data_IF_805007475400
#
_entry.id   IF_805007475400
#
_cell.length_a   1.000
_cell.length_b   1.000
_cell.length_c   1.000
_cell.angle_alpha   90.00
_cell.angle_beta   90.00
_cell.angle_gamma   90.00
#
_symmetry.space_group_name_H-M   'P 1'
#
loop_
_entity.id
_entity.type
_entity.pdbx_description
1 polymer ?
#
# COMPACT_ATOMS: atom_id res chain seq x y z
N UNK A 1 -3.56 27.30 -20.55
CA UNK A 1 -2.44 27.08 -19.77
C UNK A 1 -1.81 26.17 -21.17
N UNK A 2 0.06 26.79 -21.30
CA UNK A 2 1.06 25.70 -21.92
C UNK A 2 0.87 24.56 -21.35
N UNK A 3 1.19 23.56 -22.37
CA UNK A 3 1.99 21.94 -21.63
C UNK A 3 2.64 21.72 -20.42
N UNK A 4 3.79 22.74 -20.87
CA UNK A 4 5.03 23.12 -19.84
C UNK A 4 4.30 23.71 -18.42
N UNK A 5 3.66 24.78 -18.07
CA UNK A 5 2.54 24.93 -17.69
C UNK A 5 1.84 23.67 -16.45
N UNK A 6 1.42 22.62 -16.99
CA UNK A 6 0.50 22.10 -16.32
C UNK A 6 1.54 20.70 -15.70
N UNK A 7 2.89 20.67 -16.66
CA UNK A 7 3.61 19.73 -16.45
C UNK A 7 4.39 20.15 -14.75
N UNK A 8 5.09 21.66 -14.75
CA UNK A 8 5.32 22.01 -13.33
C UNK A 8 4.98 22.07 -12.30
N UNK A 9 3.44 22.29 -12.63
CA UNK A 9 2.42 22.42 -11.48
C UNK A 9 2.29 20.93 -10.97
N UNK A 10 2.13 19.83 -12.02
CA UNK A 10 2.31 18.46 -11.76
C UNK A 10 3.21 17.94 -10.64
N UNK A 11 4.41 17.99 -11.57
CA UNK A 11 5.80 17.68 -10.40
C UNK A 11 5.41 18.44 -9.05
N UNK A 12 4.97 19.77 -8.85
CA UNK A 12 5.26 20.18 -7.49
C UNK A 12 3.89 19.36 -6.88
N UNK A 13 2.52 19.79 -7.51
CA UNK A 13 1.80 18.88 -6.52
C UNK A 13 2.15 17.64 -6.51
N UNK A 14 2.77 16.55 -7.02
CA UNK A 14 3.40 15.22 -6.92
C UNK A 14 3.74 15.23 -6.24
N UNK A 15 5.24 16.34 -5.69
CA UNK A 15 6.39 16.08 -4.38
C UNK A 15 5.70 16.22 -3.28
N UNK A 16 4.59 17.54 -3.26
CA UNK A 16 3.91 17.57 -2.25
C UNK A 16 3.02 16.67 -1.56
N UNK A 17 2.76 15.25 -2.71
CA UNK A 17 1.72 14.56 -2.39
C UNK A 17 2.68 13.36 -1.93
N UNK A 18 3.84 13.01 -2.64
CA UNK A 18 4.94 12.47 -2.01
C UNK A 18 5.50 12.49 -0.68
N UNK A 19 5.50 13.94 -0.47
CA UNK A 19 6.20 14.02 0.92
C UNK A 19 4.92 13.57 2.08
N UNK A 20 3.51 14.19 1.56
CA UNK A 20 2.51 13.93 2.59
C UNK A 20 2.44 12.09 3.00
N UNK A 21 2.60 11.46 1.77
CA UNK A 21 2.77 10.06 2.15
C UNK A 21 4.39 9.47 2.54
N UNK A 22 5.28 10.06 2.48
CA UNK A 22 6.84 9.63 3.42
C UNK A 22 5.95 10.09 4.45
N UNK A 23 5.97 11.15 4.81
CA UNK A 23 5.13 11.41 6.48
C UNK A 23 4.28 10.40 7.20
N UNK A 24 2.97 10.34 6.15
CA UNK A 24 2.69 9.03 6.60
C UNK A 24 3.27 7.78 7.05
N UNK A 25 4.22 7.37 6.23
CA UNK A 25 4.86 6.03 6.33
C UNK A 25 5.45 6.20 7.22
N UNK A 26 6.60 7.25 7.31
CA UNK A 26 7.12 7.13 8.66
C UNK A 26 6.34 7.23 10.36
N UNK A 27 5.61 7.48 10.11
CA UNK A 27 4.75 8.63 11.66
C UNK A 27 3.77 7.10 11.73
N UNK A 28 3.13 6.78 10.56
CA UNK A 28 1.77 5.70 10.75
C UNK A 28 2.14 3.95 10.83
N UNK A 29 2.79 4.20 8.92
CA UNK A 29 3.03 2.77 8.34
C UNK A 29 4.10 1.62 8.95
N UNK A 30 5.63 2.70 9.69
CA UNK A 30 6.80 1.77 10.35
C UNK A 30 6.57 1.30 11.38
N UNK A 31 5.08 1.65 12.22
CA UNK A 31 5.26 0.86 13.15
C UNK A 31 4.80 -0.33 13.13
N UNK A 32 3.89 -0.94 11.56
CA UNK A 32 3.32 -1.93 11.53
C UNK A 32 4.61 -3.25 10.58
N UNK A 33 5.67 -1.96 9.82
CA UNK A 33 6.86 -2.50 9.43
C UNK A 33 7.72 -2.98 10.40
N UNK A 34 7.61 -1.83 11.69
CA UNK A 34 8.57 -2.50 12.61
C UNK A 34 8.33 -3.82 13.56
N UNK A 35 6.78 -4.33 13.60
CA UNK A 35 5.84 -5.66 14.36
C UNK A 35 6.60 -6.54 13.06
N UNK A 36 6.27 -6.70 11.66
CA UNK A 36 6.68 -7.35 10.78
C UNK A 36 8.00 -7.87 11.46
N UNK A 37 8.98 -7.07 11.49
CA UNK A 37 10.56 -7.44 11.21
C UNK A 37 11.31 -8.06 12.47
N UNK A 38 9.96 -7.66 13.49
CA UNK A 38 10.05 -7.97 14.71
C UNK A 38 9.36 -9.94 14.85
N UNK A 39 8.44 -10.05 14.30
CA UNK A 39 7.65 -11.02 13.91
C UNK A 39 8.95 -12.10 12.97
N UNK A 40 9.48 -11.60 12.00
CA UNK A 40 10.41 -12.06 10.95
C UNK A 40 11.61 -13.10 12.08
N UNK A 41 12.24 -11.97 12.85
CA UNK A 41 13.11 -11.50 14.08
C UNK A 41 12.67 -12.90 14.64
N UNK A 42 11.65 -12.53 15.54
CA UNK A 42 11.36 -13.87 16.04
C UNK A 42 11.17 -15.74 16.05
N UNK A 43 11.01 -15.80 14.37
CA UNK A 43 10.28 -16.74 13.79
C UNK A 43 11.84 -17.19 13.15
N UNK A 44 12.78 -16.89 13.15
CA UNK A 44 14.36 -16.87 12.70
C UNK A 44 15.08 -17.20 13.83
N UNK A 45 14.87 -17.00 15.21
CA UNK A 45 15.52 -17.10 16.08
C UNK A 45 15.70 -18.77 16.36
N UNK A 46 17.09 -19.11 16.74
CA UNK A 46 17.41 -20.60 16.35
C UNK A 46 17.38 -21.16 15.22
N UNK A 47 17.47 -20.34 13.77
CA UNK A 47 18.11 -20.63 12.44
C UNK A 47 19.39 -19.82 12.11
N UNK A 48 20.34 -20.43 11.27
CA UNK A 48 21.25 -19.89 10.76
C UNK A 48 21.18 -18.16 10.48
N UNK A 49 22.26 -16.87 10.75
CA UNK A 49 21.54 -16.03 10.71
C UNK A 49 21.27 -15.67 8.95
N UNK A 50 19.65 -15.22 8.67
CA UNK A 50 19.41 -14.44 7.02
C UNK A 50 20.86 -13.73 6.74
N UNK A 51 20.84 -13.32 5.33
CA UNK A 51 21.84 -12.51 5.11
C UNK A 51 21.54 -11.76 5.12
N UNK A 52 22.13 -10.26 6.51
CA UNK A 52 22.68 -9.34 6.99
C UNK A 52 22.34 -8.11 5.93
N UNK A 53 20.87 -7.45 6.40
CA UNK A 53 20.59 -6.44 5.93
C UNK A 53 21.47 -5.57 4.95
N UNK A 54 21.39 -5.06 4.05
CA UNK A 54 22.50 -4.65 3.24
C UNK A 54 22.67 -3.14 3.35
N UNK A 55 21.40 -2.36 3.52
CA UNK A 55 21.22 -1.13 4.02
C UNK A 55 20.84 -0.92 5.95
N UNK A 56 21.39 -0.07 6.84
CA UNK A 56 21.05 0.10 8.03
C UNK A 56 19.19 0.58 8.11
N UNK A 57 18.45 0.02 8.94
CA UNK A 57 17.25 0.70 9.05
C UNK A 57 16.66 2.32 8.99
N UNK A 58 18.13 2.90 9.28
CA UNK A 58 17.81 4.60 9.18
C UNK A 58 18.11 4.73 7.49
N UNK A 59 19.65 4.37 6.92
CA UNK A 59 18.72 4.87 5.32
C UNK A 59 17.96 4.23 4.68
N UNK A 60 17.66 2.96 5.37
CA UNK A 60 15.64 2.27 3.73
C UNK A 60 14.83 3.35 4.86
N UNK A 61 14.83 4.14 5.94
CA UNK A 61 13.76 5.11 6.26
C UNK A 61 14.37 6.05 5.38
N UNK A 62 15.17 6.71 5.59
CA UNK A 62 15.51 7.96 4.53
C UNK A 62 15.23 7.31 2.98
N UNK A 63 15.82 6.18 2.58
CA UNK A 63 15.86 6.61 1.33
C UNK A 63 14.34 6.04 1.09
N UNK A 64 13.59 5.26 1.36
CA UNK A 64 12.23 5.32 1.37
C UNK A 64 11.14 6.62 1.21
N UNK A 65 11.11 7.69 2.12
CA UNK A 65 10.98 8.72 2.03
C UNK A 65 11.78 9.68 0.70
N UNK A 66 12.69 9.38 0.59
CA UNK A 66 13.13 9.63 -1.04
C UNK A 66 12.27 9.34 -1.78
N UNK A 67 12.54 8.60 -2.20
CA UNK A 67 11.58 7.45 -3.17
C UNK A 67 10.01 7.92 -3.31
N UNK A 68 9.61 8.06 -1.98
CA UNK A 68 7.92 8.32 -2.14
C UNK A 68 7.91 9.62 -2.31
N UNK A 69 8.77 10.73 -2.16
CA UNK A 69 8.73 11.85 -3.01
C UNK A 69 8.80 11.89 -4.46
N UNK A 70 10.22 11.02 -5.43
CA UNK A 70 9.93 10.59 -5.95
C UNK A 70 9.15 10.30 -7.17
N UNK A 71 8.43 9.57 -6.21
CA UNK A 71 6.77 8.27 -6.85
C UNK A 71 6.12 9.71 -6.95
N UNK A 72 5.67 10.69 -5.69
CA UNK A 72 4.52 11.34 -6.50
C UNK A 72 4.99 11.95 -7.11
N UNK A 73 6.14 12.93 -7.47
CA UNK A 73 6.62 13.29 -8.59
C UNK A 73 6.38 13.16 -10.00
N UNK A 74 6.61 11.47 -9.98
CA UNK A 74 6.10 10.52 -11.28
C UNK A 74 4.53 10.79 -11.54
N UNK A 75 3.71 10.41 -10.15
CA UNK A 75 2.16 10.58 -10.46
C UNK A 75 1.38 11.88 -10.83
N UNK A 76 2.39 12.91 -10.40
CA UNK A 76 2.19 14.38 -10.19
C UNK A 76 2.43 14.89 -11.87
N UNK A 77 3.62 14.12 -12.58
CA UNK A 77 3.55 14.37 -13.68
C UNK A 77 2.41 13.99 -14.50
N UNK A 78 2.07 12.74 -14.12
CA UNK A 78 1.04 11.75 -15.45
C UNK A 78 -0.34 12.63 -14.99
N UNK A 79 -0.73 13.24 -14.32
CA UNK A 79 -1.32 13.90 -13.69
C UNK A 79 -1.86 15.26 -14.45
N UNK A 80 -0.76 15.85 -14.19
CA UNK A 80 -0.53 17.22 -14.95
C UNK A 80 -0.68 17.03 -16.88
N UNK A 81 0.00 16.11 -17.59
CA UNK A 81 -0.11 15.71 -18.60
C UNK A 81 -1.39 15.27 -19.30
N UNK A 82 -2.13 13.91 -18.18
CA UNK A 82 -3.38 13.83 -18.62
C UNK A 82 -4.53 14.65 -18.17
N UNK A 83 -4.49 15.93 -17.18
CA UNK A 83 -5.59 16.69 -17.33
C UNK A 83 -5.55 17.44 -18.76
N UNK A 84 -3.85 17.75 -19.37
CA UNK A 84 -3.60 18.42 -20.13
C UNK A 84 -4.63 18.31 -21.55
N UNK A 85 -4.17 16.51 -21.69
CA UNK A 85 -4.61 16.08 -22.43
C UNK A 85 -5.92 15.94 -23.05
N UNK A 86 -6.94 15.70 -21.61
CA UNK A 86 -8.21 15.54 -21.50
C UNK A 86 -8.69 16.80 -20.92
N UNK A 87 -8.37 18.29 -21.52
CA UNK A 87 -9.16 19.38 -20.89
C UNK A 87 -10.34 19.67 -21.61
N UNK A 88 -10.38 19.14 -23.28
CA UNK A 88 -11.20 19.69 -23.83
C UNK A 88 -12.34 18.57 -23.73
N UNK A 89 -12.29 17.56 -23.07
CA UNK A 89 -13.15 16.19 -22.72
C UNK A 89 -13.71 15.97 -21.30
N UNK A 90 -13.17 17.03 -20.30
CA UNK A 90 -13.89 16.66 -19.21
C UNK A 90 -14.44 18.21 -19.27
N UNK A 91 -16.06 18.48 -19.04
CA UNK A 91 -16.92 19.10 -18.39
C UNK A 91 -16.32 19.85 -17.18
N UNK A 92 -16.14 21.31 -16.77
CA UNK A 92 -15.91 21.59 -15.29
C UNK A 92 -15.79 22.86 -15.35
N UNK A 93 -16.50 23.30 -13.99
CA UNK A 93 -16.20 25.05 -13.90
C UNK A 93 -15.23 25.26 -13.21
N UNK A 94 -13.86 24.68 -13.09
CA UNK A 94 -12.53 25.51 -13.34
C UNK A 94 -11.51 24.49 -13.56
N UNK A 95 -10.15 24.89 -13.37
CA UNK A 95 -8.71 24.06 -13.79
C UNK A 95 -8.85 23.26 -11.87
N UNK A 96 -8.98 23.19 -11.31
CA UNK A 96 -9.42 22.76 -9.93
C UNK A 96 -10.31 21.22 -10.11
N UNK A 97 -11.49 21.53 -10.23
CA UNK A 97 -12.41 20.56 -10.47
C UNK A 97 -12.11 19.46 -11.53
N UNK A 98 -11.01 19.67 -12.57
CA UNK A 98 -11.03 18.59 -13.34
C UNK A 98 -9.84 17.99 -12.99
N UNK A 99 -8.77 18.50 -12.86
CA UNK A 99 -7.62 17.95 -11.74
C UNK A 99 -8.24 16.81 -10.82
N UNK A 100 -9.03 17.49 -10.11
CA UNK A 100 -9.76 16.25 -9.06
C UNK A 100 -10.51 15.29 -9.49
N UNK A 101 -11.05 15.38 -11.00
CA UNK A 101 -12.01 14.30 -11.27
C UNK A 101 -10.61 13.22 -12.10
N UNK A 102 -9.78 13.71 -12.74
CA UNK A 102 -8.93 13.29 -13.26
C UNK A 102 -7.90 12.05 -12.29
N UNK A 103 -8.01 12.99 -10.83
CA UNK A 103 -6.85 12.09 -9.88
C UNK A 103 -7.51 11.21 -9.39
N UNK A 104 -9.01 11.99 -9.14
CA UNK A 104 -10.35 10.60 -8.67
C UNK A 104 -10.04 9.17 -9.63
N UNK A 105 -10.27 9.50 -11.24
CA UNK A 105 -10.03 8.36 -12.12
C UNK A 105 -8.91 7.81 -11.88
N UNK A 106 -7.75 8.20 -11.73
CA UNK A 106 -6.55 7.38 -11.88
C UNK A 106 -6.38 6.69 -10.30
N UNK A 107 -6.78 7.49 -9.19
CA UNK A 107 -6.68 6.90 -7.69
C UNK A 107 -7.20 5.07 -8.22
N UNK A 108 -8.52 5.67 -8.73
CA UNK A 108 -9.53 4.13 -8.87
C UNK A 108 -8.88 3.17 -9.72
N UNK A 109 -8.33 3.80 -10.78
CA UNK A 109 -7.53 2.83 -12.16
C UNK A 109 -5.96 2.17 -11.29
N UNK A 110 -4.99 2.99 -10.43
CA UNK A 110 -4.00 2.61 -10.31
C UNK A 110 -3.76 2.51 -8.90
N UNK A 111 -4.49 2.40 -7.68
CA UNK A 111 -4.91 2.18 -6.56
C UNK A 111 -6.01 1.21 -6.46
N UNK A 112 -6.93 2.13 -6.65
CA UNK A 112 -8.57 1.03 -5.56
C UNK A 112 -8.55 -0.27 -6.58
N UNK A 113 -8.90 -0.57 -7.68
CA UNK A 113 -9.10 -1.70 -7.80
C UNK A 113 -7.46 -2.77 -7.88
N UNK A 114 -6.24 -2.36 -8.16
CA UNK A 114 -4.82 -3.21 -8.21
C UNK A 114 -5.05 -3.65 -6.80
N UNK A 115 -5.37 -2.70 -5.80
CA UNK A 115 -5.36 -3.10 -4.13
C UNK A 115 -6.13 -3.72 -3.61
N UNK A 116 -7.24 -3.82 -3.93
CA UNK A 116 -8.32 -4.47 -3.59
C UNK A 116 -8.22 -6.06 -4.37
N UNK A 117 -7.91 -6.46 -5.36
CA UNK A 117 -7.37 -7.81 -5.87
C UNK A 117 -6.49 -8.28 -5.51
N UNK A 118 -4.92 -7.55 -4.87
CA UNK A 118 -3.87 -7.75 -4.16
C UNK A 118 -3.45 -6.59 -3.64
N UNK A 119 -3.88 -6.98 -2.37
CA UNK A 119 -3.57 -5.88 -1.38
C UNK A 119 -1.69 -5.93 -1.51
N UNK A 120 -1.29 -4.85 -0.89
CA UNK A 120 0.03 -4.96 -0.23
C UNK A 120 0.34 -5.91 0.44
N UNK A 121 1.64 -6.33 1.29
CA UNK A 121 2.05 -6.65 2.51
C UNK A 121 3.57 -6.05 2.64
N UNK A 122 3.20 -5.97 4.37
CA UNK A 122 4.98 -5.22 5.23
C UNK A 122 5.76 -6.55 4.23
N UNK A 123 7.27 -5.52 4.33
CA UNK A 123 8.33 -6.58 4.32
C UNK A 123 8.18 -7.63 5.03
N UNK A 124 9.16 -8.53 4.18
CA UNK A 124 9.06 -10.27 5.21
C UNK A 124 7.89 -10.83 5.23
N UNK A 125 6.77 -10.17 4.61
CA UNK A 125 5.65 -11.46 4.58
C UNK A 125 5.01 -11.83 3.16
N UNK A 126 5.36 -13.09 2.86
CA UNK A 126 5.25 -13.48 1.69
C UNK A 126 6.47 -14.41 0.73
N UNK A 127 5.89 -14.97 0.06
CA UNK A 127 7.76 -15.78 -0.50
C UNK A 127 8.08 -14.97 -1.95
N UNK A 128 9.80 -14.94 -1.33
CA UNK A 128 10.25 -14.19 -2.71
C UNK A 128 10.24 -14.73 -3.86
N UNK A 129 9.77 -15.86 -3.91
CA UNK A 129 9.93 -16.56 -5.21
C UNK A 129 8.86 -16.41 -6.14
N UNK A 130 7.80 -15.99 -5.63
CA UNK A 130 6.86 -15.63 -6.34
C UNK A 130 6.44 -14.16 -6.52
N UNK A 131 7.82 -13.23 -6.72
CA UNK A 131 8.05 -11.91 -6.35
C UNK A 131 7.74 -11.27 -7.92
N UNK A 132 8.53 -12.21 -8.71
CA UNK A 132 8.49 -11.75 -10.12
C UNK A 132 7.07 -11.72 -10.77
N UNK A 133 5.97 -12.52 -10.66
CA UNK A 133 4.90 -13.30 -10.91
C UNK A 133 3.83 -12.21 -10.50
N UNK A 134 3.71 -11.91 -9.05
CA UNK A 134 2.89 -11.00 -8.20
C UNK A 134 3.36 -9.21 -8.77
N UNK A 135 4.04 -9.02 -9.08
CA UNK A 135 4.71 -8.15 -9.95
C UNK A 135 3.97 -7.56 -11.23
N UNK A 136 4.18 -9.05 -12.42
CA UNK A 136 3.59 -8.99 -13.55
C UNK A 136 1.94 -9.08 -13.42
N UNK A 137 1.62 -9.37 -12.61
CA UNK A 137 0.01 -9.57 -12.20
C UNK A 137 -0.41 -8.24 -11.79
N UNK A 138 0.16 -7.58 -10.71
CA UNK A 138 -0.59 -6.19 -10.56
C UNK A 138 -0.01 -5.06 -11.55
N UNK A 139 0.59 -5.17 -12.64
CA UNK A 139 1.07 -4.26 -13.81
C UNK A 139 0.02 -4.94 -14.75
N UNK A 140 -0.14 -5.86 -14.82
CA UNK A 140 -1.36 -6.35 -16.17
C UNK A 140 -2.44 -6.14 -15.68
N UNK A 141 -2.69 -6.14 -14.33
CA UNK A 141 -3.98 -5.84 -13.92
C UNK A 141 -4.23 -4.17 -13.38
N UNK A 142 -3.02 -3.40 -13.24
CA UNK A 142 -3.51 -1.90 -13.29
C UNK A 142 -3.56 -1.43 -14.31
N UNK A 143 -2.78 -2.02 -15.82
CA UNK A 143 -3.16 -1.82 -16.96
C UNK A 143 -4.83 -2.15 -17.65
N UNK A 144 -5.63 -3.00 -17.15
CA UNK A 144 -6.65 -3.63 -17.79
C UNK A 144 -8.00 -2.71 -16.17
N UNK A 145 -7.07 -1.59 -15.42
CA UNK A 145 -7.81 -1.08 -14.48
C UNK A 145 -8.14 0.46 -15.58
N UNK A 146 -7.20 0.88 -15.95
CA UNK A 146 -6.93 2.18 -16.55
C UNK A 146 -8.14 2.23 -18.09
N UNK A 147 -7.91 0.95 -18.28
CA UNK A 147 -8.44 0.47 -19.60
C UNK A 147 -10.43 0.68 -18.92
N UNK A 148 -10.64 -0.11 -18.16
CA UNK A 148 -11.64 0.15 -17.48
C UNK A 148 -12.89 0.94 -16.89
N UNK A 149 -11.75 1.97 -16.53
CA UNK A 149 -11.80 3.63 -15.59
C UNK A 149 -12.23 4.25 -17.27
N UNK A 150 -11.63 4.34 -18.68
CA UNK A 150 -11.38 4.92 -19.42
C UNK A 150 -12.76 4.49 -20.52
N UNK A 151 -13.16 3.41 -20.32
CA UNK A 151 -14.55 3.13 -21.01
C UNK A 151 -15.50 3.92 -20.17
N UNK A 152 -15.68 3.54 -18.56
CA UNK A 152 -16.82 4.33 -18.45
C UNK A 152 -16.49 5.82 -18.06
N UNK A 153 -15.85 6.39 -18.08
CA UNK A 153 -15.12 7.71 -18.66
C UNK A 153 -15.50 8.04 -20.25
N UNK A 154 -15.79 7.41 -21.08
CA UNK A 154 -16.20 7.49 -22.81
C UNK A 154 -17.56 7.29 -22.46
N UNK A 155 -17.96 6.48 -22.00
CA UNK A 155 -19.77 5.80 -21.46
C UNK A 155 -20.22 7.17 -21.23
N UNK A 156 -19.71 7.51 -20.22
CA UNK A 156 -20.21 8.60 -19.58
C UNK A 156 -20.76 10.03 -20.58
N UNK A 157 -19.47 10.29 -21.65
CA UNK A 157 -19.15 11.49 -22.19
C UNK A 157 -20.63 11.11 -22.70
N UNK A 158 -20.83 9.67 -23.79
CA UNK A 158 -21.74 9.46 -24.90
C UNK A 158 -23.15 9.19 -24.28
N UNK A 159 -23.46 9.14 -22.90
CA UNK A 159 -25.15 9.07 -22.99
C UNK A 159 -24.97 10.59 -22.21
N UNK A 160 -24.09 11.60 -21.75
CA UNK A 160 -24.43 12.56 -22.28
C UNK A 160 -24.70 13.61 -23.14
N UNK A 161 -23.83 13.30 -24.00
CA UNK A 161 -24.16 13.64 -25.67
C UNK A 161 -25.63 13.09 -25.98
N UNK A 162 -26.56 12.05 -25.32
CA UNK A 162 -27.41 11.24 -25.93
C UNK A 162 -28.36 11.97 -24.90
N UNK A 163 -28.22 12.99 -23.99
CA UNK A 163 -29.07 14.05 -23.35
C UNK A 163 -29.73 13.22 -22.10
N UNK A 164 -29.35 11.92 -22.17
CA UNK A 164 -29.35 11.02 -20.75
C UNK A 164 -28.38 11.59 -19.68
N UNK A 165 -29.21 12.34 -18.60
CA UNK A 165 -28.82 12.20 -17.34
C UNK A 165 -29.06 12.10 -15.92
N UNK A 166 -28.94 12.19 -14.75
CA UNK A 166 -29.17 12.03 -13.21
C UNK A 166 -28.85 10.54 -12.96
N UNK A 167 -29.84 9.48 -12.70
CA UNK A 167 -30.01 8.72 -12.36
C UNK A 167 -29.80 7.57 -13.23
N UNK A 168 -30.51 7.38 -14.74
CA UNK A 168 -30.21 6.78 -15.62
C UNK A 168 -29.02 6.57 -16.40
N UNK A 169 -27.99 7.27 -16.26
CA UNK A 169 -26.81 7.52 -16.67
C UNK A 169 -25.95 7.21 -15.21
N UNK A 170 -25.87 7.42 -14.32
CA UNK A 170 -25.78 6.68 -13.17
C UNK A 170 -25.65 5.27 -12.96
N UNK A 171 -26.53 4.96 -12.99
CA UNK A 171 -26.81 3.16 -12.99
C UNK A 171 -25.84 2.53 -14.09
N UNK A 172 -26.44 3.22 -15.33
CA UNK A 172 -26.12 2.56 -16.41
C UNK A 172 -24.14 2.36 -16.26
N UNK A 173 -23.56 3.65 -16.07
CA UNK A 173 -22.23 3.70 -16.06
C UNK A 173 -21.27 3.28 -15.08
N UNK A 174 -22.27 4.07 -13.60
CA UNK A 174 -21.75 3.37 -12.48
C UNK A 174 -21.84 1.61 -12.49
N UNK A 175 -23.17 1.15 -12.37
CA UNK A 175 -23.60 -0.52 -12.64
C UNK A 175 -22.68 -1.37 -13.72
N UNK A 176 -22.31 -0.80 -14.74
CA UNK A 176 -21.08 -1.33 -16.21
C UNK A 176 -19.93 -1.18 -15.55
N UNK A 177 -19.33 0.05 -14.83
CA UNK A 177 -18.00 -0.48 -13.99
C UNK A 177 -17.93 -1.47 -13.09
N UNK A 178 -18.87 -1.58 -12.10
CA UNK A 178 -19.29 -2.06 -11.30
C UNK A 178 -18.67 -3.56 -11.87
N UNK A 179 -20.10 -4.00 -12.69
CA UNK A 179 -20.24 -5.26 -13.16
C UNK A 179 -18.38 -5.77 -14.40
N UNK A 180 -17.74 -4.67 -14.56
CA UNK A 180 -16.87 -4.91 -15.30
C UNK A 180 -15.49 -5.46 -14.23
N UNK A 181 -15.93 -5.09 -13.07
CA UNK A 181 -14.34 -5.08 -12.00
C UNK A 181 -14.77 -6.24 -11.50
N UNK A 182 -16.11 -6.69 -11.30
CA UNK A 182 -16.40 -7.97 -10.85
C UNK A 182 -15.98 -9.09 -11.91
N UNK A 183 -16.01 -8.57 -13.41
CA UNK A 183 -16.03 -9.66 -14.19
C UNK A 183 -14.03 -9.72 -14.28
N UNK A 184 -13.35 -9.12 -14.46
CA UNK A 184 -12.20 -8.38 -14.41
C UNK A 184 -11.76 -9.24 -12.84
N UNK A 185 -12.34 -9.24 -11.79
CA UNK A 185 -11.62 -10.28 -10.59
C UNK A 185 -11.77 -11.53 -11.01
N UNK A 186 -13.02 -12.19 -11.07
CA UNK A 186 -13.22 -13.83 -11.65
C UNK A 186 -12.87 -14.12 -12.38
N UNK A 187 -12.21 -13.63 -13.66
CA UNK A 187 -11.20 -13.88 -14.69
C UNK A 187 -9.49 -13.69 -14.12
N UNK A 188 -9.46 -13.05 -13.24
CA UNK A 188 -8.13 -12.76 -13.28
C UNK A 188 -7.68 -13.85 -12.32
N UNK A 189 -6.21 -14.33 -12.43
CA UNK A 189 -5.36 -15.44 -11.79
C UNK A 189 -5.40 -14.70 -10.12
N UNK A 190 -5.87 -15.84 -9.14
CA UNK A 190 -5.91 -15.53 -7.97
C UNK A 190 -4.09 -14.91 -7.37
N UNK A 191 -4.10 -14.98 -6.20
CA UNK A 191 -2.22 -14.51 -5.86
C UNK A 191 -1.76 -15.64 -5.67
N UNK A 192 -0.70 -15.47 -6.28
CA UNK A 192 0.40 -17.08 -6.07
C UNK A 192 1.42 -17.05 -4.80
N UNK A 193 1.03 -16.20 -3.98
CA UNK A 193 1.43 -16.20 -2.86
C UNK A 193 0.33 -15.76 -2.01
N UNK A 194 -0.71 -16.57 -1.15
CA UNK A 194 -1.68 -16.67 -0.62
C UNK A 194 -0.54 -16.07 1.26
N UNK A 195 -1.28 -15.68 1.43
CA UNK A 195 -0.83 -14.97 2.71
C UNK A 195 -1.37 -15.79 3.73
N UNK A 196 -0.83 -17.12 4.55
CA UNK A 196 -1.37 -17.94 5.58
C UNK A 196 -0.84 -17.18 6.46
N UNK A 197 -1.94 -17.19 7.39
CA UNK A 197 -1.18 -17.21 9.19
C UNK A 197 -0.17 -18.54 9.58
N UNK A 198 0.94 -18.15 10.08
CA UNK A 198 1.77 -19.56 10.29
C UNK A 198 1.01 -20.02 10.86
N UNK A 199 1.24 -21.77 10.71
CA UNK A 199 0.49 -22.86 11.51
C UNK A 199 1.82 -22.84 13.12
N UNK A 200 0.74 -22.16 14.31
CA UNK A 200 1.10 -21.67 15.25
C UNK A 200 1.27 -23.22 16.59
N UNK A 201 1.15 -23.99 15.12
CA UNK A 201 1.04 -25.77 15.95
C UNK A 201 2.52 -26.46 15.73
N UNK A 202 2.73 -25.89 13.79
CA UNK A 202 3.85 -26.51 13.41
C UNK A 202 5.52 -26.17 13.49
N UNK A 203 5.65 -24.95 13.80
CA UNK A 203 7.01 -24.03 14.06
C UNK A 203 7.41 -24.13 15.08
N UNK A 204 8.58 -24.92 15.61
CA UNK A 204 9.50 -24.07 16.32
C UNK A 204 10.01 -22.77 16.11
N UNK A 205 10.07 -21.92 17.20
CA UNK A 205 10.41 -20.34 16.96
C UNK A 205 11.96 -20.34 17.85
N UNK A 206 12.21 -21.33 18.46
CA UNK A 206 13.11 -21.84 18.98
C UNK A 206 14.32 -22.84 19.18
N UNK A 207 15.36 -22.58 18.97
CA UNK A 207 16.27 -23.89 19.45
C UNK A 207 16.87 -23.94 20.82
N UNK A 208 17.00 -25.28 21.77
CA UNK A 208 18.04 -24.97 22.95
C UNK A 208 19.76 -24.73 22.44
N UNK A 209 19.79 -23.57 23.13
CA UNK A 209 21.35 -23.51 22.73
C UNK A 209 22.14 -24.96 23.18
N UNK A 210 22.98 -25.04 22.04
CA UNK A 210 24.50 -26.02 22.22
C UNK A 210 24.85 -26.08 23.24
N UNK A 211 25.19 -24.91 23.87
CA UNK A 211 26.13 -24.61 25.05
C UNK A 211 25.20 -24.86 26.40
N UNK A 212 23.83 -25.16 26.31
CA UNK A 212 22.75 -25.61 27.63
C UNK A 212 23.43 -25.58 28.38
N UNK A 213 23.98 -25.21 29.98
CA UNK A 213 24.49 -25.83 31.20
C UNK A 213 23.42 -27.24 31.53
N UNK A 214 23.45 -28.10 31.54
CA UNK A 214 23.10 -29.76 31.86
C UNK A 214 21.68 -29.22 33.09
N UNK A 215 22.66 -28.51 34.59
CA UNK A 215 20.77 -28.30 35.20
C UNK A 215 19.83 -27.66 34.78
N UNK A 216 20.04 -27.07 33.77
CA UNK A 216 19.05 -26.22 32.64
C UNK A 216 18.16 -27.10 32.10
N UNK A 217 18.72 -28.12 31.24
CA UNK A 217 18.30 -28.84 30.18
C UNK A 217 17.65 -30.20 31.32
N UNK A 218 17.75 -30.47 32.67
CA UNK A 218 17.21 -31.31 33.25
C UNK A 218 15.92 -30.52 33.81
N UNK A 219 16.57 -29.29 34.32
CA UNK A 219 14.87 -28.41 34.85
C UNK A 219 13.87 -28.50 33.67
N UNK A 220 14.70 -27.79 32.08
CA UNK A 220 13.39 -27.82 30.88
C UNK A 220 12.78 -29.33 30.77
N UNK A 221 13.29 -29.96 30.74
CA UNK A 221 12.57 -31.53 30.64
C UNK A 221 11.58 -32.23 31.82
N UNK A 222 12.48 -31.89 33.07
CA UNK A 222 11.46 -32.20 33.95
C UNK A 222 10.03 -31.10 34.63
N UNK A 223 9.88 -30.18 33.56
CA UNK A 223 8.87 -29.35 33.49
C UNK A 223 7.91 -29.36 32.53
N UNK A 224 8.37 -29.91 31.32
CA UNK A 224 7.80 -30.27 30.24
C UNK A 224 6.99 -31.67 30.30
N UNK A 225 7.83 -32.68 31.20
CA UNK A 225 7.30 -33.93 31.70
C UNK A 225 6.13 -33.78 32.76
N UNK A 226 6.13 -32.92 33.51
CA UNK A 226 5.19 -32.42 35.03
C UNK A 226 4.05 -31.29 33.91
N UNK A 227 4.40 -30.53 33.21
CA UNK A 227 3.32 -29.64 32.59
C UNK A 227 2.55 -30.22 31.63
N UNK A 228 2.93 -31.40 30.92
CA UNK A 228 2.31 -31.87 29.90
C UNK A 228 2.93 -31.31 28.33
N UNK A 229 4.16 -30.79 28.54
CA UNK A 229 4.45 -29.09 27.93
C UNK A 229 4.45 -29.55 26.34
N UNK A 230 3.82 -29.51 25.19
CA UNK A 230 3.69 -29.92 23.87
C UNK A 230 4.78 -28.74 23.12
N UNK A 231 5.76 -27.86 23.72
CA UNK A 231 6.11 -27.01 23.17
C UNK A 231 7.63 -27.57 22.56
N UNK A 232 8.23 -28.58 22.95
CA UNK A 232 9.00 -29.10 22.58
C UNK A 232 8.80 -30.60 21.17
N UNK A 233 9.49 -29.87 20.58
CA UNK A 233 9.13 -30.61 18.90
C UNK A 233 10.26 -31.59 18.46
N UNK A 234 9.98 -32.27 18.05
CA UNK A 234 11.09 -33.83 17.75
C UNK A 234 11.58 -32.98 16.08
N UNK A 235 13.08 -33.10 16.63
CA UNK A 235 14.11 -32.54 15.55
C UNK A 235 14.06 -32.81 14.00
N UNK A 236 13.32 -34.09 14.03
CA UNK A 236 13.46 -34.97 12.67
C UNK A 236 12.19 -34.41 11.69
N UNK A 237 10.94 -34.00 13.02
CA UNK A 237 9.60 -33.29 12.26
C UNK A 237 9.23 -32.54 13.56
N UNK A 238 9.76 -31.08 13.21
CA UNK A 238 9.33 -30.30 13.99
C UNK A 238 7.72 -29.81 14.08
N UNK A 239 7.08 -30.35 13.06
CA UNK A 239 5.11 -30.40 13.40
C UNK A 239 4.88 -31.20 14.65
N UNK A 240 5.75 -31.82 14.77
CA UNK A 240 5.33 -32.94 16.16
C UNK A 240 5.78 -32.98 17.21
N UNK A 241 5.00 -32.72 18.52
CA UNK A 241 5.46 -32.98 19.84
C UNK A 241 6.71 -33.61 19.80
N UNK A 242 8.05 -33.55 20.90
CA UNK A 242 8.60 -34.18 21.06
C UNK A 242 8.12 -35.59 21.97
N UNK A 243 8.66 -36.37 22.09
CA UNK A 243 8.44 -37.64 22.65
C UNK A 243 9.24 -37.79 23.93
N UNK A 244 8.47 -36.97 24.93
CA UNK A 244 9.22 -36.67 26.25
C UNK A 244 9.40 -37.98 26.99
N UNK A 245 8.86 -39.42 26.49
CA UNK A 245 9.05 -40.72 27.58
C UNK A 245 9.85 -41.17 27.04
N UNK A 246 11.00 -41.16 26.12
CA UNK A 246 12.54 -41.68 25.18
C UNK A 246 13.60 -40.48 25.35
N UNK A 247 13.07 -39.76 25.73
CA UNK A 247 14.83 -38.03 25.31
C UNK A 247 14.91 -37.95 26.73
N UNK A 248 16.58 -37.96 27.27
CA UNK A 248 17.35 -37.46 28.08
C UNK A 248 17.67 -36.16 27.71
N UNK A 249 17.76 -35.51 28.80
CA UNK A 249 18.30 -34.29 29.21
C UNK A 249 19.19 -33.49 28.03
N UNK A 250 20.30 -34.21 27.83
CA UNK A 250 21.51 -33.90 26.87
C UNK A 250 20.70 -33.60 25.17
N UNK A 251 19.85 -34.93 25.23
CA UNK A 251 19.05 -34.74 23.77
C UNK A 251 18.22 -33.33 23.42
N UNK A 252 17.86 -32.34 24.51
CA UNK A 252 17.61 -31.61 24.12
C UNK A 252 17.80 -30.40 23.54
N UNK A 253 19.80 -30.19 23.48
CA UNK A 253 20.41 -29.81 22.65
C UNK A 253 20.27 -29.74 20.91
N UNK A 254 19.67 -28.53 20.69
CA UNK A 254 19.50 -28.54 19.16
C UNK A 254 17.82 -28.67 19.44
N UNK A 255 17.14 -28.86 20.32
CA UNK A 255 16.16 -29.38 19.84
C UNK A 255 14.97 -27.83 19.41
N UNK A 256 14.37 -28.23 18.94
CA UNK A 256 12.81 -27.17 18.50
C UNK A 256 12.46 -26.57 19.61
N UNK A 257 11.92 -25.72 19.89
CA UNK A 257 11.26 -24.92 21.03
C UNK A 257 10.21 -24.37 20.32
N UNK A 258 8.79 -24.72 20.29
CA UNK A 258 7.86 -24.32 20.01
C UNK A 258 7.24 -22.96 21.17
N UNK A 259 7.35 -21.98 20.59
CA UNK A 259 6.98 -20.83 21.20
C UNK A 259 5.63 -20.29 20.53
N UNK A 260 4.39 -20.68 21.27
CA UNK A 260 2.82 -20.44 20.64
C UNK A 260 2.58 -19.02 20.73
N UNK A 261 2.64 -18.69 19.18
CA UNK A 261 2.84 -17.15 19.37
C UNK A 261 1.43 -16.71 19.39
N UNK A 262 0.35 -17.74 19.29
CA UNK A 262 -0.95 -17.08 19.43
C UNK A 262 -1.27 -17.18 20.99
N UNK A 263 -0.71 -17.88 22.26
CA UNK A 263 -0.90 -17.67 23.77
C UNK A 263 0.05 -16.44 24.15
N UNK A 264 0.70 -16.29 23.80
CA UNK A 264 1.75 -14.41 24.07
C UNK A 264 0.59 -13.58 23.76
N UNK A 265 0.03 -13.45 22.12
CA UNK A 265 -0.89 -12.27 21.90
C UNK A 265 -1.48 -12.84 20.71
N UNK A 266 -2.87 -13.18 20.87
CA UNK A 266 -4.18 -13.59 20.02
C UNK A 266 -3.65 -12.60 18.71
N UNK A 267 -3.77 -13.34 17.57
CA UNK A 267 -4.15 -12.70 16.11
C UNK A 267 -3.62 -11.42 15.71
N UNK A 268 -2.54 -11.23 16.50
CA UNK A 268 -1.21 -10.34 15.98
C UNK A 268 -0.44 -10.06 14.69
N UNK A 269 -0.20 -11.36 14.21
CA UNK A 269 0.11 -11.67 12.48
C UNK A 269 -0.90 -11.19 11.77
N UNK A 270 -2.36 -11.71 11.84
CA UNK A 270 -2.91 -11.09 11.07
C UNK A 270 -3.74 -10.27 11.12
N UNK A 271 -3.90 -9.44 12.96
CA UNK A 271 -4.03 -8.11 13.09
C UNK A 271 -2.55 -7.04 12.08
N UNK A 272 -1.87 -7.19 12.02
CA UNK A 272 -0.75 -6.74 11.71
C UNK A 272 -0.79 -6.20 10.23
N UNK A 273 -0.62 -7.71 9.38
CA UNK A 273 -0.98 -7.70 8.17
C UNK A 273 -2.58 -7.21 7.84
N UNK A 274 -3.41 -6.91 8.36
CA UNK A 274 -4.55 -6.07 8.39
C UNK A 274 -4.51 -4.66 8.30
N UNK A 275 -3.79 -4.06 9.61
CA UNK A 275 -3.13 -2.88 9.80
C UNK A 275 -2.54 -2.40 8.77
N UNK A 276 -1.41 -2.84 8.23
CA UNK A 276 -1.02 -2.70 7.35
C UNK A 276 -1.65 -2.31 5.89
N UNK A 277 -2.09 -3.37 5.42
CA UNK A 277 -3.14 -3.10 4.32
C UNK A 277 -4.27 -1.63 4.24
N UNK A 278 -4.70 -1.66 4.93
CA UNK A 278 -5.35 -0.42 5.95
C UNK A 278 -4.60 0.70 5.83
N UNK A 279 -3.77 1.06 6.20
CA UNK A 279 -2.97 1.98 6.18
C UNK A 279 -2.05 2.27 4.55
N UNK A 280 -1.80 1.25 4.30
CA UNK A 280 -1.13 1.40 2.80
C UNK A 280 -2.00 2.36 2.46
N UNK A 281 -3.37 1.67 2.16
CA UNK A 281 -4.34 2.35 1.34
C UNK A 281 -4.39 3.33 1.60
N UNK A 282 -4.22 4.06 2.59
CA UNK A 282 -4.95 5.24 3.26
C UNK A 282 -3.67 6.03 3.07
N UNK A 283 -2.64 5.42 3.04
CA UNK A 283 -1.06 6.08 2.62
C UNK A 283 -1.37 6.52 1.08
N UNK A 284 -1.71 5.78 0.36
CA UNK A 284 -2.04 6.29 -1.44
C UNK A 284 -3.15 7.21 -1.22
N UNK A 285 -4.10 7.09 -0.70
CA UNK A 285 -5.61 8.08 -0.77
C UNK A 285 -4.85 9.36 0.07
N UNK A 286 -3.74 9.41 0.79
CA UNK A 286 -3.34 10.95 1.10
C UNK A 286 -2.51 11.27 -0.14
N UNK A 287 -2.14 10.32 -0.43
CA UNK A 287 -0.89 10.69 -1.72
C UNK A 287 -1.88 11.85 -2.69
N UNK A 288 -3.07 10.87 -3.21
CA UNK A 288 -3.63 11.49 -4.25
C UNK A 288 -4.27 12.48 -3.80
N UNK A 289 -4.74 12.61 -2.57
CA UNK A 289 -5.69 13.86 -2.31
C UNK A 289 -5.02 14.77 -2.10
N UNK A 290 -3.91 15.05 -1.87
CA UNK A 290 -3.09 15.96 -1.21
C UNK A 290 -2.36 16.74 -3.11
N UNK A 291 -1.77 15.09 -3.67
CA UNK A 291 -1.60 15.69 -5.30
C UNK A 291 -2.57 16.53 -6.00
N UNK A 292 -4.33 15.87 -6.09
CA UNK A 292 -5.10 16.34 -6.50
C UNK A 292 -5.32 17.70 -5.94
N UNK A 293 -5.22 18.23 -4.92
CA UNK A 293 -5.35 19.60 -4.14
C UNK A 293 -4.58 20.91 -4.05
N UNK A 294 -3.14 20.30 -4.22
CA UNK A 294 -2.40 20.66 -4.83
C UNK A 294 -2.06 21.15 -6.09
N UNK A 295 -2.46 20.50 -7.03
CA UNK A 295 -2.35 20.41 -8.50
C UNK A 295 -3.50 21.41 -8.53
N UNK A 296 -4.92 21.17 -8.10
CA UNK A 296 -5.84 22.13 -8.36
C UNK A 296 -5.65 23.89 -8.07
N UNK A 297 -5.45 23.79 -6.57
CA UNK A 297 -4.72 25.20 -5.72
C UNK A 297 -3.95 25.71 -7.19
N UNK A 298 -2.89 25.39 -7.61
CA UNK A 298 -1.85 26.43 -8.37
C UNK A 298 -2.11 26.25 -9.70
N UNK A 299 -3.35 25.12 -10.35
CA UNK A 299 -3.61 26.00 -11.15
C UNK A 299 -5.12 26.92 -11.32
N UNK A 300 -5.70 27.42 -10.30
CA UNK A 300 -6.66 28.35 -10.39
C UNK A 300 -6.41 29.38 -9.63
N UNK A 301 -5.07 29.41 -9.09
CA UNK A 301 -4.44 30.61 -8.23
C UNK A 301 -4.29 31.98 -8.84
N UNK A 302 -4.41 32.11 -10.73
CA UNK A 302 -4.19 32.93 -11.80
C UNK A 302 -5.28 33.55 -12.08
N UNK A 303 -6.95 32.77 -12.16
CA UNK A 303 -7.21 33.48 -12.65
C UNK A 303 -8.11 34.64 -11.90
N UNK A 304 -7.81 34.44 -10.34
CA UNK A 304 -8.50 35.97 -9.47
C UNK A 304 -6.87 37.48 -9.88
N UNK A 305 -6.22 37.29 -10.08
CA UNK A 305 -5.21 37.93 -10.13
C UNK A 305 -4.58 38.49 -11.04
N UNK A 306 -5.51 38.83 -12.50
CA UNK A 306 -5.67 39.66 -13.27
C UNK A 306 -6.94 40.11 -13.48
N UNK A 307 -8.04 40.54 -12.96
CA UNK A 307 -9.38 41.62 -13.04
C UNK A 307 -8.88 42.76 -12.21
N UNK A 308 -7.60 43.15 -11.70
CA UNK A 308 -7.85 44.50 -11.21
C UNK A 308 -6.61 45.77 -11.29
N UNK A 309 -7.08 45.44 -12.82
CA UNK A 309 -5.92 46.28 -13.35
C UNK A 309 -6.52 47.27 -14.71
N UNK A 310 -6.47 48.44 -14.40
CA UNK A 310 -6.69 49.84 -15.11
C UNK A 310 -8.28 50.09 -15.44
N UNK A 311 -9.24 50.60 -14.54
CA UNK A 311 -10.03 51.80 -15.15
C UNK A 311 -9.75 52.82 -15.04
N UNK A 312 -9.61 53.71 -16.45
CA UNK A 312 -9.14 54.67 -16.04
C UNK A 312 -9.87 55.88 -16.19
N UNK A 313 -9.61 56.50 -15.07
CA UNK A 313 -10.25 57.61 -14.71
C UNK A 313 -10.10 58.55 -16.06
N UNK A 314 -10.93 59.41 -16.69
CA UNK A 314 -10.84 60.35 -17.57
C UNK A 314 -11.54 61.25 -16.98
N UNK A 315 -10.53 62.42 -16.46
CA UNK A 315 -10.87 63.41 -15.88
C UNK A 315 -11.64 64.14 -17.16
N UNK A 316 -13.13 64.74 -16.96
CA UNK A 316 -13.37 65.40 -17.87
C UNK A 316 -13.71 66.83 -17.70
N UNK A 317 -13.30 67.83 -17.99
CA UNK A 317 -12.95 69.25 -17.59
C UNK A 317 -14.30 69.58 -18.01
N UNK A 318 -15.01 71.11 -17.00
CA UNK A 318 -15.84 71.26 -17.07
C UNK A 318 -15.59 72.68 -18.19
N UNK A 319 -16.68 72.68 -19.51
CA UNK A 319 -16.69 73.77 -20.12
C UNK A 319 -17.84 74.39 -19.92
N UNK A 320 -18.08 75.59 -19.44
CA UNK A 320 -18.69 76.91 -19.16
C UNK A 320 -18.90 77.58 -20.77
N UNK A 321 -19.74 77.66 -20.69
CA UNK A 321 -20.54 79.67 -21.81
C UNK A 321 -22.43 79.14 -22.12
#
# INVERSE_FOLDING_TARGET
MTMKGFVGRGLAAGAAGGLAWALFLRFVTETQIGFALQFEDATTLGTSPGDDALFSRGTQQAGGMVGAVLYGMVLGLILGVTVAALHHRIASHNEFGRGVRVAAGAFVALVAIPMLKYPPNPPTVGNADTVAQRTSDFLLLMGASIVVVFIAFFAWQWFTDRGTDGAPRFLAVGGGLTLAIVVLYAIWPASPDAVNPPDNEAAPALVVADDAPRPVLDRMLDTARTTGDGYLRDPADPGEPLDLSSVEAEDLRGAPVAVSTTKLVDHSYTGMVWHFRMQSFAGYALLWAVTATAFGLLTDHRVRTGSTASVPTGTGEPAGA
#
